data_IF_305330852557
#
_entry.id   IF_305330852557
#
_cell.length_a   1.000
_cell.length_b   1.000
_cell.length_c   1.000
_cell.angle_alpha   90.00
_cell.angle_beta   90.00
_cell.angle_gamma   90.00
#
_symmetry.space_group_name_H-M   'P 1'
#
loop_
_entity.id
_entity.type
_entity.pdbx_description
1 polymer ?
#
# COMPACT_ATOMS: atom_id res chain seq x y z
N UNK A 1 -2.56 -11.23 1.41
CA UNK A 1 -1.72 -9.88 2.27
C UNK A 1 -0.81 -9.62 1.17
N UNK A 2 -0.59 -8.02 1.02
CA UNK A 2 -0.07 -7.75 0.21
C UNK A 2 0.88 -6.64 0.57
N UNK A 3 2.05 -6.19 1.37
CA UNK A 3 3.01 -5.27 1.91
C UNK A 3 4.00 -4.36 0.75
N UNK A 4 3.61 -3.35 0.69
CA UNK A 4 4.32 -1.79 -0.01
C UNK A 4 5.49 -0.94 0.89
N UNK A 5 6.57 -0.94 0.50
CA UNK A 5 7.10 0.12 0.96
C UNK A 5 6.70 1.68 0.71
N UNK A 6 6.82 2.43 1.65
CA UNK A 6 6.68 4.29 1.38
C UNK A 6 7.73 4.86 1.02
N UNK A 7 7.88 5.89 0.58
CA UNK A 7 8.90 6.52 0.57
C UNK A 7 10.06 7.28 1.67
N UNK A 8 9.12 7.37 2.34
CA UNK A 8 9.90 8.16 3.57
C UNK A 8 10.51 6.42 4.65
N UNK A 9 10.43 5.58 3.93
CA UNK A 9 11.01 4.22 4.95
C UNK A 9 10.01 3.60 5.60
N UNK A 10 8.72 4.05 5.54
CA UNK A 10 7.67 3.07 6.50
C UNK A 10 7.11 2.11 5.23
N UNK A 11 6.00 1.19 5.53
CA UNK A 11 5.20 0.29 4.73
C UNK A 11 3.91 0.49 5.39
N UNK A 12 3.44 -0.17 4.01
CA UNK A 12 1.35 0.00 4.25
C UNK A 12 1.21 -1.68 3.71
N UNK A 13 0.80 -2.13 5.22
CA UNK A 13 0.34 -3.61 5.13
C UNK A 13 -1.18 -3.62 3.90
N UNK A 14 -1.55 -4.32 3.65
CA UNK A 14 -3.25 -4.64 2.96
C UNK A 14 -3.54 -5.96 3.20
N UNK A 15 -4.69 -5.84 3.83
CA UNK A 15 -5.41 -7.62 4.16
C UNK A 15 -7.15 -7.15 3.70
N UNK A 16 -7.45 -8.30 2.70
CA UNK A 16 -8.81 -8.45 2.34
C UNK A 16 -9.02 -9.25 3.83
N UNK A 17 -10.77 -8.64 4.15
CA UNK A 17 -11.14 -8.99 4.88
C UNK A 17 -12.64 -9.26 4.71
N UNK A 18 -13.05 -10.39 4.14
CA UNK A 18 -14.77 -10.24 3.41
C UNK A 18 -14.64 -9.50 2.65
N UNK A 19 -15.94 -8.61 2.52
CA UNK A 19 -15.91 -7.38 1.12
C UNK A 19 -15.32 -6.68 1.85
N UNK A 20 -14.21 -6.58 2.78
CA UNK A 20 -13.67 -5.01 3.16
C UNK A 20 -11.74 -5.16 3.03
N UNK A 21 -11.32 -4.18 2.89
CA UNK A 21 -10.19 -4.35 2.50
C UNK A 21 -9.00 -3.22 3.90
N UNK A 22 -8.48 -3.78 4.70
CA UNK A 22 -7.68 -2.81 5.34
C UNK A 22 -6.24 -2.41 4.86
N UNK A 23 -6.39 -1.34 5.40
CA UNK A 23 -4.75 -0.74 5.05
C UNK A 23 -3.94 -0.03 6.54
N UNK A 24 -3.09 -0.70 6.95
CA UNK A 24 -2.12 -0.27 7.80
C UNK A 24 -1.11 0.48 7.40
N UNK A 25 -0.84 1.50 7.62
CA UNK A 25 0.39 2.57 7.28
C UNK A 25 1.06 2.83 8.41
N UNK A 26 2.52 2.12 8.28
CA UNK A 26 3.66 2.06 9.20
C UNK A 26 4.52 2.90 9.07
N UNK A 27 5.31 3.78 10.10
CA UNK A 27 6.03 4.35 10.12
C UNK A 27 7.39 3.66 9.70
N UNK A 28 8.15 4.68 9.38
CA UNK A 28 10.03 3.80 9.49
C UNK A 28 10.18 3.23 10.65
N UNK A 29 9.66 3.56 11.59
CA UNK A 29 9.96 3.02 13.58
C UNK A 29 9.20 1.81 13.29
N UNK A 30 8.09 1.17 12.27
CA UNK A 30 7.17 -0.04 12.64
C UNK A 30 5.95 0.67 13.26
N UNK A 31 6.01 1.75 13.46
CA UNK A 31 4.64 2.35 14.52
C UNK A 31 3.28 2.22 13.30
N UNK A 32 2.45 2.00 13.74
CA UNK A 32 1.24 2.42 12.67
C UNK A 32 0.49 3.57 13.00
N UNK A 33 0.59 4.39 12.32
CA UNK A 33 -0.03 5.96 11.98
C UNK A 33 -0.91 6.21 11.17
N UNK A 34 -1.90 5.38 10.64
CA UNK A 34 -2.86 5.78 10.17
C UNK A 34 -3.15 4.02 9.65
N UNK A 35 -4.89 3.41 10.28
CA UNK A 35 -5.80 2.32 9.50
C UNK A 35 -6.73 3.18 8.80
N UNK A 36 -7.35 2.60 7.54
CA UNK A 36 -7.90 2.83 6.53
C UNK A 36 -8.72 1.45 6.14
N UNK A 37 -9.91 1.38 6.63
CA UNK A 37 -10.50 0.38 5.67
C UNK A 37 -11.57 1.24 4.41
N UNK A 38 -12.02 -0.32 3.35
CA UNK A 38 -12.38 0.44 2.36
C UNK A 38 -13.14 -0.80 1.79
N UNK A 39 -14.10 -0.67 1.38
CA UNK A 39 -14.71 -1.91 0.17
C UNK A 39 -13.97 -2.48 -0.74
N UNK A 40 -14.02 -4.17 -0.87
CA UNK A 40 -12.78 -4.81 -1.31
C UNK A 40 -12.86 -3.89 -2.94
N UNK A 41 -13.61 -3.63 -3.91
CA UNK A 41 -13.42 -2.89 -5.07
C UNK A 41 -13.13 -1.88 -4.69
N UNK A 42 -13.40 -0.91 -3.80
CA UNK A 42 -12.68 0.32 -3.81
C UNK A 42 -11.24 -0.19 -3.81
N UNK A 43 -10.51 -0.79 -2.17
CA UNK A 43 -9.75 -1.12 -1.67
C UNK A 43 -8.62 -1.41 -3.16
N UNK A 44 -9.38 -2.27 -4.03
CA UNK A 44 -8.35 -2.70 -4.98
C UNK A 44 -7.88 -1.83 -5.67
N UNK A 45 -9.31 -0.84 -6.29
CA UNK A 45 -8.53 0.27 -7.36
C UNK A 45 -7.73 1.43 -6.33
N UNK A 46 -7.50 1.30 -5.22
CA UNK A 46 -6.64 2.25 -4.16
C UNK A 46 -5.01 1.41 -4.65
N UNK A 47 -5.38 0.11 -4.46
CA UNK A 47 -3.95 -0.60 -4.46
C UNK A 47 -3.21 -0.90 -5.87
N UNK A 48 -4.37 -0.85 -6.94
CA UNK A 48 -3.86 -1.05 -8.44
C UNK A 48 -2.82 0.89 -8.51
N UNK A 49 -3.95 1.57 -8.71
CA UNK A 49 -3.40 3.06 -8.55
C UNK A 49 -1.88 3.47 -7.56
N UNK A 50 -1.93 2.48 -6.68
CA UNK A 50 -0.88 2.82 -5.78
C UNK A 50 0.27 2.21 -6.14
N UNK A 51 0.14 1.17 -7.11
CA UNK A 51 1.32 -0.02 -7.47
C UNK A 51 1.85 0.98 -8.78
N UNK A 52 0.97 1.32 -9.43
CA UNK A 52 1.02 2.31 -10.89
C UNK A 52 2.47 3.31 -10.73
N UNK A 53 2.17 4.41 -9.94
CA UNK A 53 2.54 5.40 -9.13
C UNK A 53 3.83 4.82 -8.60
N UNK A 54 3.95 3.56 -8.24
CA UNK A 54 5.15 3.35 -7.21
C UNK A 54 6.63 2.71 -8.58
N UNK A 55 5.46 1.78 -9.67
CA UNK A 55 6.19 1.34 -10.48
C UNK A 55 6.41 2.74 -11.12
N UNK A 56 6.22 3.78 -11.66
CA UNK A 56 6.65 4.56 -12.49
C UNK A 56 7.85 5.06 -12.06
N UNK A 57 7.86 5.67 -10.38
CA UNK A 57 9.07 6.23 -9.69
C UNK A 57 10.41 5.32 -9.42
N UNK A 58 10.61 4.20 -9.82
CA UNK A 58 11.55 3.09 -9.77
C UNK A 58 12.07 3.44 -11.75
N UNK A 59 13.39 3.63 -11.38
CA UNK A 59 13.99 4.12 -12.55
C UNK A 59 14.48 2.47 -13.22
N UNK A 60 13.90 2.33 -14.80
CA UNK A 60 14.09 1.34 -15.38
C UNK A 60 15.53 1.07 -15.39
N UNK A 61 15.98 -0.10 -14.74
CA UNK A 61 17.67 -0.30 -15.34
C UNK A 61 18.30 -0.44 -16.92
N UNK A 62 18.84 1.14 -17.05
CA UNK A 62 19.33 1.28 -18.50
C UNK A 62 20.69 0.12 -18.47
N UNK A 63 20.24 -0.82 -19.23
CA UNK A 63 21.33 -1.28 -20.16
C UNK A 63 21.90 -1.12 -20.77
#
# INVERSE_FOLDING_TARGET
MVTMATRDGGSIAVTRVGDEMDFHVRDREGRTVATVTRGAREGARLLALARLVVARRTPLPVS
#
